data_IF_262705634548
#
_entry.id   IF_262705634548
#
_cell.length_a   1.000
_cell.length_b   1.000
_cell.length_c   1.000
_cell.angle_alpha   90.00
_cell.angle_beta   90.00
_cell.angle_gamma   90.00
#
_symmetry.space_group_name_H-M   'P 1'
#
loop_
_entity.id
_entity.type
_entity.pdbx_description
1 polymer ?
2 non-polymer ?
3 non-polymer ?
4 non-polymer ?
5 water ?
#
# COMPACT_ATOMS: atom_id res chain seq x y z
N UNK A 22 11.77 0.03 -23.88
CA UNK A 22 12.34 -1.25 -23.50
C UNK A 22 12.51 -2.13 -24.73
N UNK A 23 13.18 -3.27 -24.56
CA UNK A 23 13.34 -4.22 -25.66
C UNK A 23 12.10 -5.11 -25.79
N UNK A 24 11.94 -5.70 -26.97
CA UNK A 24 11.03 -6.81 -27.21
C UNK A 24 9.54 -6.67 -26.94
N UNK A 25 9.07 -5.49 -26.56
CA UNK A 25 7.65 -5.31 -26.28
C UNK A 25 6.92 -4.84 -27.53
N UNK A 26 5.62 -5.14 -27.59
CA UNK A 26 4.85 -4.56 -28.66
C UNK A 26 4.64 -3.07 -28.41
N UNK A 27 4.26 -2.36 -29.47
CA UNK A 27 3.97 -0.94 -29.34
C UNK A 27 2.88 -0.70 -28.31
N UNK A 28 1.86 -1.57 -28.29
CA UNK A 28 0.77 -1.44 -27.33
C UNK A 28 1.26 -1.67 -25.91
N UNK A 29 2.11 -2.69 -25.71
CA UNK A 29 2.68 -2.92 -24.38
C UNK A 29 3.51 -1.73 -23.92
N UNK A 30 4.27 -1.12 -24.84
CA UNK A 30 5.04 0.06 -24.46
C UNK A 30 4.12 1.24 -24.11
N UNK A 31 3.04 1.43 -24.88
CA UNK A 31 2.11 2.49 -24.53
C UNK A 31 1.44 2.22 -23.19
N UNK A 32 1.18 0.95 -22.89
CA UNK A 32 0.53 0.60 -21.63
C UNK A 32 1.42 0.92 -20.44
N UNK A 33 2.71 0.60 -20.53
CA UNK A 33 3.66 0.96 -19.48
C UNK A 33 3.78 2.47 -19.37
N UNK A 34 3.82 3.17 -20.51
CA UNK A 34 3.94 4.62 -20.46
C UNK A 34 2.74 5.26 -19.78
N UNK A 35 1.52 4.74 -20.04
CA UNK A 35 0.35 5.32 -19.41
C UNK A 35 0.39 5.14 -17.90
N UNK A 36 0.79 3.95 -17.44
CA UNK A 36 0.91 3.68 -16.01
C UNK A 36 2.01 4.52 -15.39
N UNK A 37 3.17 4.62 -16.04
CA UNK A 37 4.27 5.41 -15.48
C UNK A 37 3.90 6.88 -15.41
N UNK A 38 3.19 7.37 -16.43
CA UNK A 38 2.70 8.74 -16.43
C UNK A 38 1.77 8.98 -15.23
N UNK A 39 0.83 8.06 -15.03
CA UNK A 39 -0.11 8.16 -13.92
C UNK A 39 0.63 8.15 -12.58
N UNK A 40 1.63 7.27 -12.44
CA UNK A 40 2.42 7.21 -11.20
C UNK A 40 3.14 8.53 -10.96
N UNK A 41 3.84 9.03 -11.98
CA UNK A 41 4.55 10.31 -11.91
C UNK A 41 3.61 11.45 -11.50
N UNK A 42 2.39 11.47 -12.04
CA UNK A 42 1.50 12.59 -11.77
C UNK A 42 0.90 12.53 -10.37
N UNK A 43 0.78 11.34 -9.77
CA UNK A 43 -0.04 11.17 -8.57
C UNK A 43 0.69 10.61 -7.35
N UNK A 44 1.99 10.36 -7.45
CA UNK A 44 2.78 9.82 -6.34
C UNK A 44 3.77 10.92 -5.92
N UNK A 45 3.42 11.62 -4.85
CA UNK A 45 4.25 12.64 -4.20
C UNK A 45 5.31 11.93 -3.37
N UNK A 46 6.43 11.56 -4.01
CA UNK A 46 7.40 10.70 -3.33
C UNK A 46 8.15 11.41 -2.20
N UNK A 47 8.12 12.74 -2.18
CA UNK A 47 8.66 13.49 -1.08
C UNK A 47 7.62 13.76 0.01
N UNK A 48 6.35 13.38 -0.22
CA UNK A 48 5.27 13.63 0.73
C UNK A 48 5.17 15.12 1.10
N UNK A 49 5.52 16.00 0.15
CA UNK A 49 5.61 17.42 0.44
C UNK A 49 4.25 18.05 0.73
N UNK A 50 3.16 17.46 0.23
CA UNK A 50 1.84 18.00 0.45
C UNK A 50 1.07 17.28 1.55
N UNK A 51 1.74 16.42 2.32
CA UNK A 51 1.11 15.79 3.47
C UNK A 51 1.26 16.75 4.65
N UNK A 52 0.16 17.41 5.03
CA UNK A 52 0.21 18.49 6.01
C UNK A 52 -1.01 18.41 6.91
N UNK A 53 -1.01 19.24 7.95
CA UNK A 53 -2.13 19.37 8.87
C UNK A 53 -2.55 18.05 9.50
N UNK A 54 -1.64 17.09 9.59
CA UNK A 54 -2.02 15.80 10.15
C UNK A 54 -1.98 15.85 11.68
N UNK A 55 -2.74 14.95 12.29
CA UNK A 55 -2.74 14.83 13.74
C UNK A 55 -1.50 14.09 14.21
N UNK A 56 -1.14 14.31 15.48
CA UNK A 56 0.03 13.69 16.08
C UNK A 56 -0.33 13.20 17.48
N UNK A 57 0.37 12.19 17.99
CA UNK A 57 0.05 11.69 19.33
C UNK A 57 0.21 12.78 20.39
N UNK A 58 -0.67 12.73 21.39
CA UNK A 58 -0.65 13.74 22.42
C UNK A 58 0.68 13.77 23.16
N UNK A 59 0.95 14.94 23.74
CA UNK A 59 2.14 15.19 24.54
C UNK A 59 1.81 14.97 26.00
N UNK A 60 2.72 14.31 26.72
CA UNK A 60 2.50 13.96 28.13
C UNK A 60 1.24 13.11 28.27
N UNK A 78 -15.32 -7.75 26.04
CA UNK A 78 -14.06 -7.75 26.76
C UNK A 78 -13.00 -8.57 26.02
N UNK A 79 -13.44 -9.68 25.40
CA UNK A 79 -12.56 -10.41 24.51
C UNK A 79 -12.33 -9.65 23.21
N UNK A 80 -13.21 -8.71 22.88
CA UNK A 80 -12.92 -7.75 21.82
C UNK A 80 -11.62 -7.01 22.10
N UNK A 81 -11.53 -6.38 23.28
CA UNK A 81 -10.34 -5.61 23.65
C UNK A 81 -9.08 -6.46 23.60
N UNK A 82 -9.17 -7.71 24.08
CA UNK A 82 -8.01 -8.59 24.04
C UNK A 82 -7.51 -8.76 22.61
N UNK A 83 -8.43 -8.91 21.66
CA UNK A 83 -8.04 -9.08 20.27
C UNK A 83 -7.55 -7.77 19.66
N UNK A 84 -8.21 -6.67 19.99
CA UNK A 84 -7.78 -5.36 19.50
C UNK A 84 -6.40 -5.02 20.05
N UNK A 85 -6.08 -5.48 21.27
CA UNK A 85 -4.74 -5.32 21.81
C UNK A 85 -3.72 -6.05 20.93
N UNK A 86 -4.02 -7.31 20.58
CA UNK A 86 -3.13 -8.05 19.68
C UNK A 86 -3.10 -7.42 18.30
N UNK A 87 -4.24 -6.91 17.84
CA UNK A 87 -4.30 -6.28 16.53
C UNK A 87 -3.37 -5.07 16.44
N UNK A 88 -3.33 -4.24 17.48
CA UNK A 88 -2.55 -3.02 17.42
C UNK A 88 -1.05 -3.25 17.55
N UNK A 89 -0.64 -4.27 18.30
CA UNK A 89 0.80 -4.47 18.52
C UNK A 89 1.49 -5.14 17.33
N UNK A 90 0.78 -5.33 16.21
CA UNK A 90 1.37 -5.97 15.05
C UNK A 90 2.26 -5.02 14.26
N UNK A 91 2.02 -3.71 14.36
CA UNK A 91 2.79 -2.69 13.64
C UNK A 91 3.21 -1.62 14.63
N UNK A 92 4.44 -1.72 15.12
CA UNK A 92 4.98 -0.84 16.16
C UNK A 92 6.07 0.03 15.53
N UNK A 93 5.83 1.33 15.42
CA UNK A 93 6.80 2.23 14.82
C UNK A 93 7.01 3.47 15.68
N UNK A 94 8.24 3.97 15.69
CA UNK A 94 8.49 5.32 16.13
C UNK A 94 8.35 6.25 14.93
N UNK A 95 8.23 7.55 15.22
CA UNK A 95 7.96 8.56 14.22
C UNK A 95 9.00 9.64 14.34
N UNK A 96 9.61 10.03 13.23
CA UNK A 96 10.54 11.16 13.25
C UNK A 96 10.09 12.20 12.23
N UNK A 97 10.10 13.47 12.64
CA UNK A 97 9.72 14.60 11.80
C UNK A 97 10.88 15.59 11.73
N UNK A 98 11.46 15.74 10.53
CA UNK A 98 12.61 16.62 10.33
C UNK A 98 12.15 17.95 9.73
N UNK A 99 12.33 19.03 10.48
CA UNK A 99 11.92 20.32 9.98
C UNK A 99 12.85 20.83 8.91
N UNK A 100 12.31 21.69 8.03
CA UNK A 100 13.13 22.35 7.04
C UNK A 100 14.27 23.13 7.69
N UNK A 101 14.03 23.68 8.88
CA UNK A 101 15.05 24.47 9.56
C UNK A 101 16.16 23.61 10.16
N UNK A 102 16.05 22.29 10.12
CA UNK A 102 17.01 21.42 10.75
C UNK A 102 16.55 20.79 12.06
N UNK A 103 15.46 21.26 12.63
CA UNK A 103 14.96 20.68 13.87
C UNK A 103 14.45 19.27 13.63
N UNK A 104 14.46 18.46 14.69
CA UNK A 104 13.96 17.09 14.63
C UNK A 104 13.04 16.82 15.82
N UNK A 105 11.83 16.35 15.54
CA UNK A 105 10.93 15.78 16.55
C UNK A 105 10.92 14.27 16.39
N UNK A 106 11.04 13.53 17.51
CA UNK A 106 11.03 12.07 17.53
C UNK A 106 9.97 11.61 18.52
N UNK A 107 9.12 10.65 18.12
CA UNK A 107 8.09 10.08 18.99
C UNK A 107 8.34 8.59 19.14
N UNK A 108 8.48 8.14 20.39
CA UNK A 108 8.56 6.71 20.70
C UNK A 108 7.27 6.27 21.36
N UNK A 109 6.62 5.23 20.84
CA UNK A 109 5.28 4.87 21.30
C UNK A 109 5.33 4.23 22.68
N UNK A 110 4.21 4.20 23.39
CA UNK A 110 4.21 3.58 24.73
C UNK A 110 4.35 2.07 24.66
N UNK A 111 4.36 1.42 25.81
CA UNK A 111 4.15 -0.02 25.85
C UNK A 111 2.67 -0.29 26.14
N UNK A 112 2.18 -1.43 25.68
CA UNK A 112 0.83 -1.83 26.03
C UNK A 112 0.79 -2.15 27.52
N UNK A 113 -0.04 -1.40 28.26
CA UNK A 113 -0.20 -1.60 29.69
C UNK A 113 -1.67 -1.58 30.10
N UNK A 114 -2.55 -2.01 29.21
CA UNK A 114 -3.94 -2.26 29.55
C UNK A 114 -4.88 -1.08 29.45
N UNK A 115 -4.48 0.00 28.79
CA UNK A 115 -5.35 1.15 28.68
C UNK A 115 -5.47 1.70 27.26
N UNK A 116 -6.03 2.90 27.12
CA UNK A 116 -6.25 3.48 25.79
C UNK A 116 -4.97 3.90 25.09
N UNK A 117 -3.82 3.84 25.77
CA UNK A 117 -2.57 4.29 25.16
C UNK A 117 -2.21 3.53 23.89
N UNK A 118 -2.79 2.35 23.68
CA UNK A 118 -2.51 1.62 22.45
C UNK A 118 -3.07 2.31 21.21
N UNK A 119 -3.88 3.35 21.41
CA UNK A 119 -4.54 4.09 20.32
C UNK A 119 -3.84 5.39 19.96
N UNK A 120 -2.68 5.69 20.55
CA UNK A 120 -2.15 7.05 20.48
C UNK A 120 -1.74 7.43 19.05
N UNK A 121 -1.34 6.47 18.23
CA UNK A 121 -0.92 6.80 16.87
C UNK A 121 -2.04 6.64 15.84
N UNK A 122 -3.23 6.20 16.26
CA UNK A 122 -4.27 5.92 15.26
C UNK A 122 -4.71 7.17 14.51
N UNK A 123 -5.01 8.30 15.16
CA UNK A 123 -5.34 9.50 14.36
C UNK A 123 -4.27 9.86 13.36
N UNK A 124 -2.98 9.80 13.73
CA UNK A 124 -1.93 10.11 12.76
C UNK A 124 -1.93 9.13 11.60
N UNK A 125 -1.95 7.83 11.89
CA UNK A 125 -1.93 6.85 10.81
C UNK A 125 -3.17 6.96 9.94
N UNK A 126 -4.32 7.29 10.53
CA UNK A 126 -5.51 7.54 9.75
C UNK A 126 -5.29 8.69 8.77
N UNK A 127 -4.62 9.76 9.21
CA UNK A 127 -4.36 10.87 8.30
C UNK A 127 -3.37 10.49 7.21
N UNK A 128 -2.34 9.70 7.55
CA UNK A 128 -1.40 9.27 6.52
C UNK A 128 -2.07 8.34 5.52
N UNK A 129 -2.85 7.37 5.99
CA UNK A 129 -3.49 6.45 5.05
C UNK A 129 -4.47 7.20 4.16
N UNK A 130 -5.16 8.20 4.71
CA UNK A 130 -6.07 9.01 3.91
C UNK A 130 -5.34 9.77 2.81
N UNK A 131 -4.18 10.34 3.15
CA UNK A 131 -3.37 11.02 2.15
C UNK A 131 -2.93 10.06 1.04
N UNK A 132 -2.48 8.87 1.42
CA UNK A 132 -2.08 7.87 0.42
C UNK A 132 -3.26 7.40 -0.43
N UNK A 133 -4.42 7.16 0.20
CA UNK A 133 -5.60 6.72 -0.56
C UNK A 133 -5.97 7.74 -1.63
N UNK A 134 -5.93 9.04 -1.29
CA UNK A 134 -6.20 10.08 -2.27
C UNK A 134 -5.28 9.97 -3.47
N UNK A 135 -3.98 9.72 -3.22
CA UNK A 135 -3.04 9.57 -4.31
C UNK A 135 -3.35 8.36 -5.17
N UNK A 136 -3.82 7.28 -4.53
CA UNK A 136 -4.18 6.06 -5.24
C UNK A 136 -5.45 6.26 -6.06
N UNK A 137 -6.43 6.96 -5.50
CA UNK A 137 -7.63 7.27 -6.26
C UNK A 137 -7.26 8.13 -7.49
N UNK A 138 -6.41 9.14 -7.29
CA UNK A 138 -5.95 9.97 -8.41
C UNK A 138 -5.20 9.15 -9.47
N UNK A 139 -4.36 8.22 -9.02
CA UNK A 139 -3.66 7.29 -9.90
C UNK A 139 -4.63 6.58 -10.84
N UNK A 140 -5.64 5.92 -10.26
CA UNK A 140 -6.57 5.14 -11.06
C UNK A 140 -7.36 6.03 -12.02
N UNK A 141 -7.77 7.22 -11.57
CA UNK A 141 -8.61 8.08 -12.40
C UNK A 141 -7.87 8.62 -13.62
N UNK A 142 -6.54 8.66 -13.57
CA UNK A 142 -5.73 9.13 -14.69
C UNK A 142 -5.53 8.07 -15.76
N UNK A 143 -5.76 6.80 -15.45
CA UNK A 143 -5.49 5.70 -16.36
C UNK A 143 -6.69 5.48 -17.28
N UNK A 144 -6.44 5.47 -18.59
CA UNK A 144 -7.52 5.36 -19.56
C UNK A 144 -8.35 4.09 -19.34
N UNK A 145 -7.67 2.95 -19.16
CA UNK A 145 -8.36 1.68 -18.99
C UNK A 145 -9.33 1.71 -17.80
N UNK A 146 -9.02 2.52 -16.79
CA UNK A 146 -9.87 2.63 -15.62
C UNK A 146 -11.02 3.60 -15.87
N UNK A 147 -10.71 4.76 -16.43
CA UNK A 147 -11.75 5.74 -16.76
C UNK A 147 -12.84 5.13 -17.63
N UNK A 148 -12.47 4.22 -18.51
CA UNK A 148 -13.42 3.61 -19.43
C UNK A 148 -14.33 2.58 -18.79
N UNK A 149 -14.11 2.24 -17.54
CA UNK A 149 -15.02 1.31 -16.89
C UNK A 149 -16.24 2.07 -16.38
N UNK A 150 -17.37 1.38 -16.20
CA UNK A 150 -18.52 2.00 -15.56
C UNK A 150 -18.14 2.55 -14.19
N UNK A 151 -18.82 3.61 -13.78
CA UNK A 151 -18.51 4.25 -12.50
C UNK A 151 -18.65 3.27 -11.35
N UNK A 152 -19.62 2.35 -11.44
CA UNK A 152 -19.83 1.41 -10.34
C UNK A 152 -18.68 0.44 -10.20
N UNK A 153 -18.12 -0.02 -11.33
CA UNK A 153 -16.95 -0.88 -11.26
C UNK A 153 -15.71 -0.10 -10.83
N UNK A 154 -15.58 1.17 -11.26
CA UNK A 154 -14.48 1.98 -10.77
C UNK A 154 -14.46 2.03 -9.25
N UNK A 155 -15.63 2.21 -8.64
CA UNK A 155 -15.73 2.30 -7.19
C UNK A 155 -15.41 0.95 -6.55
N UNK A 156 -15.97 -0.13 -7.08
CA UNK A 156 -15.72 -1.45 -6.51
C UNK A 156 -14.24 -1.82 -6.60
N UNK A 157 -13.58 -1.44 -7.69
CA UNK A 157 -12.18 -1.81 -7.85
C UNK A 157 -11.29 -1.02 -6.89
N UNK A 158 -11.59 0.27 -6.70
CA UNK A 158 -10.83 1.05 -5.73
C UNK A 158 -11.04 0.52 -4.32
N UNK A 159 -12.30 0.23 -3.95
CA UNK A 159 -12.55 -0.30 -2.61
C UNK A 159 -11.81 -1.61 -2.39
N UNK A 160 -11.74 -2.46 -3.42
CA UNK A 160 -11.06 -3.73 -3.27
C UNK A 160 -9.55 -3.63 -3.17
N UNK A 161 -8.94 -2.63 -3.84
CA UNK A 161 -7.49 -2.60 -4.04
C UNK A 161 -6.77 -1.45 -3.37
N UNK A 162 -7.50 -0.44 -2.86
CA UNK A 162 -6.87 0.79 -2.36
C UNK A 162 -5.74 0.50 -1.38
N UNK A 163 -6.00 -0.37 -0.41
CA UNK A 163 -4.98 -0.73 0.58
C UNK A 163 -3.77 -1.38 -0.09
N UNK A 164 -3.99 -2.29 -1.05
CA UNK A 164 -2.87 -2.98 -1.68
C UNK A 164 -1.99 -2.00 -2.46
N UNK A 165 -2.60 -1.08 -3.20
CA UNK A 165 -1.82 -0.09 -3.93
C UNK A 165 -1.06 0.82 -2.98
N UNK A 166 -1.64 1.17 -1.85
CA UNK A 166 -0.91 1.97 -0.87
C UNK A 166 0.32 1.23 -0.38
N UNK A 167 0.19 -0.07 -0.07
CA UNK A 167 1.34 -0.83 0.40
C UNK A 167 2.42 -0.94 -0.67
N UNK A 168 2.02 -1.08 -1.94
CA UNK A 168 3.02 -1.14 -3.02
C UNK A 168 3.78 0.17 -3.11
N UNK A 169 3.07 1.30 -3.02
CA UNK A 169 3.76 2.59 -3.00
C UNK A 169 4.67 2.71 -1.77
N UNK A 170 4.19 2.29 -0.59
CA UNK A 170 5.02 2.35 0.60
C UNK A 170 6.27 1.49 0.47
N UNK A 171 6.20 0.37 -0.23
CA UNK A 171 7.42 -0.43 -0.37
C UNK A 171 8.52 0.33 -1.10
N UNK A 172 8.16 1.21 -2.04
CA UNK A 172 9.20 1.91 -2.78
C UNK A 172 9.94 2.92 -1.91
N UNK A 173 9.39 3.29 -0.75
CA UNK A 173 10.10 4.16 0.17
C UNK A 173 10.59 3.41 1.40
N UNK A 174 10.48 2.08 1.40
CA UNK A 174 10.93 1.27 2.53
C UNK A 174 12.43 1.07 2.46
N UNK A 175 13.12 1.33 3.57
CA UNK A 175 14.56 1.09 3.68
C UNK A 175 14.72 -0.21 4.47
N UNK A 176 15.06 -1.29 3.78
CA UNK A 176 15.12 -2.57 4.45
C UNK A 176 16.32 -2.67 5.39
N UNK A 177 17.35 -1.87 5.18
CA UNK A 177 18.53 -1.93 6.04
C UNK A 177 18.26 -1.31 7.40
N UNK A 178 17.44 -0.27 7.44
CA UNK A 178 17.10 0.39 8.70
C UNK A 178 15.69 0.10 9.18
N UNK A 179 14.93 -0.72 8.44
CA UNK A 179 13.55 -0.99 8.80
C UNK A 179 12.70 0.26 8.93
N UNK A 180 12.80 1.16 7.96
CA UNK A 180 12.20 2.49 8.03
C UNK A 180 11.51 2.87 6.71
N UNK A 181 10.28 3.36 6.80
CA UNK A 181 9.60 3.94 5.64
C UNK A 181 9.96 5.41 5.62
N UNK A 182 10.70 5.83 4.60
CA UNK A 182 11.24 7.18 4.52
C UNK A 182 10.27 8.01 3.69
N UNK A 183 9.44 8.78 4.36
CA UNK A 183 8.35 9.50 3.71
C UNK A 183 8.68 10.99 3.69
N UNK A 184 9.74 11.33 2.97
CA UNK A 184 10.19 12.70 2.90
C UNK A 184 10.75 13.12 4.25
N UNK A 185 10.18 14.17 4.83
CA UNK A 185 10.59 14.66 6.14
C UNK A 185 10.02 13.85 7.29
N UNK A 186 9.09 12.93 7.01
CA UNK A 186 8.58 12.01 8.02
C UNK A 186 9.24 10.64 7.83
N UNK A 187 9.51 9.97 8.94
CA UNK A 187 10.05 8.62 8.90
C UNK A 187 9.28 7.75 9.88
N UNK A 188 8.99 6.50 9.49
CA UNK A 188 8.34 5.53 10.36
C UNK A 188 9.33 4.39 10.53
N UNK A 189 9.83 4.20 11.75
CA UNK A 189 10.90 3.26 12.02
C UNK A 189 10.39 2.11 12.88
N UNK A 190 10.63 0.89 12.42
CA UNK A 190 10.21 -0.28 13.17
C UNK A 190 11.00 -0.36 14.47
N UNK A 191 10.29 -0.64 15.56
CA UNK A 191 10.93 -0.72 16.87
C UNK A 191 11.56 -2.09 17.08
N UNK A 192 12.63 -2.12 17.87
CA UNK A 192 13.44 -3.33 18.08
C UNK A 192 12.64 -4.56 18.53
N UNK A 195 14.56 -10.87 20.16
CA UNK A 195 13.71 -11.27 19.03
C UNK A 195 14.34 -10.89 17.68
N UNK A 196 14.43 -9.60 17.41
CA UNK A 196 15.17 -9.14 16.25
C UNK A 196 14.45 -9.31 14.93
N UNK A 197 15.26 -9.27 13.87
CA UNK A 197 14.75 -9.18 12.50
C UNK A 197 13.89 -10.40 12.15
N UNK A 198 14.32 -11.60 12.55
CA UNK A 198 13.55 -12.80 12.23
C UNK A 198 12.18 -12.79 12.90
N UNK A 199 12.03 -12.14 14.06
CA UNK A 199 10.73 -12.10 14.71
C UNK A 199 9.80 -11.07 14.08
N UNK A 200 10.35 -10.03 13.46
CA UNK A 200 9.52 -9.08 12.72
C UNK A 200 8.91 -9.74 11.48
N UNK A 201 9.67 -10.62 10.83
CA UNK A 201 9.17 -11.33 9.65
C UNK A 201 8.00 -12.24 9.98
N UNK A 202 7.66 -12.43 11.26
CA UNK A 202 6.48 -13.21 11.59
C UNK A 202 5.21 -12.44 11.34
N UNK A 203 5.28 -11.10 11.29
CA UNK A 203 4.13 -10.27 10.98
C UNK A 203 3.96 -10.23 9.47
N UNK A 204 2.88 -10.77 8.91
CA UNK A 204 2.79 -10.91 7.44
C UNK A 204 3.03 -9.61 6.68
N UNK A 205 2.54 -8.47 7.16
CA UNK A 205 2.78 -7.23 6.43
C UNK A 205 4.26 -6.87 6.41
N UNK A 206 5.00 -7.16 7.48
CA UNK A 206 6.42 -6.82 7.47
C UNK A 206 7.22 -7.78 6.61
N UNK A 207 6.95 -9.08 6.72
CA UNK A 207 7.60 -10.03 5.82
C UNK A 207 7.37 -9.63 4.37
N UNK A 208 6.17 -9.15 4.07
CA UNK A 208 5.85 -8.74 2.70
C UNK A 208 6.77 -7.61 2.25
N UNK A 209 6.90 -6.58 3.07
CA UNK A 209 7.74 -5.45 2.67
C UNK A 209 9.20 -5.88 2.50
N UNK A 210 9.70 -6.72 3.40
CA UNK A 210 11.10 -7.14 3.28
C UNK A 210 11.31 -8.02 2.06
N UNK A 211 10.40 -8.98 1.84
CA UNK A 211 10.53 -9.87 0.70
C UNK A 211 10.37 -9.12 -0.61
N UNK A 212 9.42 -8.17 -0.70
CA UNK A 212 9.24 -7.41 -1.93
C UNK A 212 10.45 -6.53 -2.23
N UNK A 213 11.01 -5.90 -1.19
CA UNK A 213 12.18 -5.07 -1.40
C UNK A 213 13.35 -5.89 -1.93
N UNK A 214 13.49 -7.14 -1.49
CA UNK A 214 14.60 -7.97 -1.93
C UNK A 214 14.55 -8.28 -3.41
N UNK A 215 13.37 -8.21 -4.04
CA UNK A 215 13.32 -8.46 -5.47
C UNK A 215 13.94 -7.33 -6.29
N UNK A 216 14.20 -6.16 -5.69
CA UNK A 216 14.85 -5.04 -6.38
C UNK A 216 14.15 -4.68 -7.69
N UNK A 217 12.85 -4.42 -7.59
CA UNK A 217 12.02 -4.15 -8.75
C UNK A 217 12.31 -2.77 -9.35
N UNK A 218 12.05 -2.64 -10.65
CA UNK A 218 12.07 -1.36 -11.34
C UNK A 218 10.78 -0.60 -11.04
N UNK A 219 10.80 0.73 -11.24
CA UNK A 219 9.56 1.51 -11.18
C UNK A 219 8.48 0.89 -12.06
N UNK A 220 8.85 0.48 -13.27
CA UNK A 220 7.88 -0.07 -14.20
C UNK A 220 7.22 -1.33 -13.67
N UNK A 221 7.98 -2.16 -12.94
CA UNK A 221 7.41 -3.38 -12.40
C UNK A 221 6.49 -3.08 -11.22
N UNK A 222 6.84 -2.09 -10.38
CA UNK A 222 5.92 -1.67 -9.33
C UNK A 222 4.61 -1.18 -9.91
N UNK A 223 4.64 -0.38 -10.98
CA UNK A 223 3.39 0.20 -11.44
C UNK A 223 2.54 -0.86 -12.15
N UNK A 224 3.18 -1.87 -12.75
CA UNK A 224 2.40 -2.97 -13.31
C UNK A 224 1.78 -3.82 -12.19
N UNK A 225 2.51 -4.01 -11.09
CA UNK A 225 1.90 -4.65 -9.92
C UNK A 225 0.67 -3.87 -9.45
N UNK A 226 0.77 -2.54 -9.39
CA UNK A 226 -0.38 -1.73 -8.99
C UNK A 226 -1.56 -1.95 -9.94
N UNK A 227 -1.27 -2.03 -11.24
CA UNK A 227 -2.36 -2.23 -12.20
C UNK A 227 -2.96 -3.62 -12.09
N UNK A 228 -2.12 -4.64 -11.88
CA UNK A 228 -2.66 -6.00 -11.75
C UNK A 228 -3.56 -6.10 -10.52
N UNK A 229 -3.16 -5.43 -9.45
CA UNK A 229 -3.98 -5.40 -8.23
C UNK A 229 -5.26 -4.61 -8.46
N UNK A 230 -5.14 -3.43 -9.09
CA UNK A 230 -6.32 -2.58 -9.29
C UNK A 230 -7.36 -3.26 -10.17
N UNK A 231 -6.92 -3.89 -11.25
CA UNK A 231 -7.83 -4.49 -12.22
C UNK A 231 -8.05 -5.97 -11.89
N UNK A 232 -8.50 -6.22 -10.66
CA UNK A 232 -8.80 -7.58 -10.20
C UNK A 232 -10.27 -7.86 -10.43
N UNK A 233 -10.62 -8.83 -11.28
CA UNK A 233 -12.05 -9.03 -11.62
C UNK A 233 -12.89 -9.63 -10.50
N UNK A 234 -12.27 -10.17 -9.45
CA UNK A 234 -13.00 -10.92 -8.44
C UNK A 234 -13.22 -10.13 -7.15
N UNK A 235 -13.08 -8.82 -7.19
CA UNK A 235 -13.43 -8.02 -6.02
C UNK A 235 -14.94 -8.02 -5.85
N UNK A 236 -15.42 -7.84 -4.61
CA UNK A 236 -16.86 -7.71 -4.38
C UNK A 236 -17.47 -6.59 -5.21
N UNK A 237 -18.57 -6.90 -5.89
CA UNK A 237 -19.37 -5.89 -6.54
C UNK A 237 -19.01 -5.59 -7.98
N UNK A 238 -17.94 -6.18 -8.51
CA UNK A 238 -17.57 -5.92 -9.90
C UNK A 238 -18.62 -6.55 -10.82
N UNK A 239 -19.04 -5.79 -11.84
CA UNK A 239 -20.03 -6.27 -12.81
C UNK A 239 -19.40 -6.64 -14.15
N UNK A 240 -18.49 -5.80 -14.66
CA UNK A 240 -17.80 -6.09 -15.91
C UNK A 240 -16.63 -7.04 -15.67
N UNK A 241 -16.96 -8.20 -15.06
CA UNK A 241 -15.93 -9.19 -14.74
C UNK A 241 -15.07 -9.53 -15.95
N UNK A 242 -15.69 -9.70 -17.13
CA UNK A 242 -14.94 -10.15 -18.29
C UNK A 242 -13.99 -9.07 -18.80
N UNK A 243 -14.47 -7.82 -18.85
CA UNK A 243 -13.59 -6.75 -19.31
C UNK A 243 -12.42 -6.56 -18.34
N UNK A 244 -12.72 -6.58 -17.04
CA UNK A 244 -11.65 -6.35 -16.06
C UNK A 244 -10.66 -7.49 -16.10
N UNK A 245 -11.16 -8.72 -16.22
CA UNK A 245 -10.28 -9.89 -16.33
C UNK A 245 -9.39 -9.80 -17.56
N UNK A 246 -9.92 -9.33 -18.69
CA UNK A 246 -9.10 -9.21 -19.89
C UNK A 246 -8.03 -8.14 -19.74
N UNK A 247 -8.39 -7.01 -19.13
CA UNK A 247 -7.40 -5.96 -18.87
C UNK A 247 -6.31 -6.47 -17.93
N UNK A 248 -6.68 -7.19 -16.88
CA UNK A 248 -5.67 -7.68 -15.96
C UNK A 248 -4.71 -8.63 -16.65
N UNK A 249 -5.23 -9.50 -17.50
CA UNK A 249 -4.35 -10.43 -18.21
C UNK A 249 -3.35 -9.69 -19.09
N UNK A 250 -3.79 -8.60 -19.72
CA UNK A 250 -2.88 -7.81 -20.57
C UNK A 250 -1.79 -7.16 -19.73
N UNK A 251 -2.15 -6.66 -18.55
CA UNK A 251 -1.13 -6.08 -17.67
C UNK A 251 -0.12 -7.14 -17.24
N UNK A 252 -0.61 -8.35 -16.91
CA UNK A 252 0.28 -9.41 -16.47
C UNK A 252 1.16 -9.88 -17.61
N UNK A 253 0.61 -9.99 -18.83
CA UNK A 253 1.41 -10.35 -19.99
C UNK A 253 2.49 -9.30 -20.22
N UNK A 254 2.12 -8.02 -20.16
CA UNK A 254 3.11 -6.95 -20.34
C UNK A 254 4.22 -7.06 -19.30
N UNK A 255 3.86 -7.37 -18.05
CA UNK A 255 4.88 -7.49 -17.01
C UNK A 255 5.80 -8.67 -17.31
N UNK A 256 5.21 -9.81 -17.64
CA UNK A 256 6.01 -10.99 -18.00
C UNK A 256 6.98 -10.67 -19.13
N UNK A 257 6.48 -10.00 -20.18
CA UNK A 257 7.33 -9.67 -21.33
C UNK A 257 8.37 -8.62 -20.97
N UNK A 258 7.98 -7.61 -20.18
CA UNK A 258 8.97 -6.66 -19.67
C UNK A 258 10.13 -7.39 -19.01
N UNK A 259 9.83 -8.34 -18.11
CA UNK A 259 10.89 -9.05 -17.38
C UNK A 259 11.74 -9.87 -18.33
N UNK A 260 11.10 -10.55 -19.29
CA UNK A 260 11.87 -11.36 -20.24
C UNK A 260 12.79 -10.51 -21.09
N UNK A 261 12.35 -9.31 -21.48
CA UNK A 261 13.15 -8.47 -22.35
C UNK A 261 14.26 -7.74 -21.61
N UNK A 262 14.07 -7.44 -20.32
CA UNK A 262 14.98 -6.53 -19.64
C UNK A 262 15.73 -7.13 -18.46
N UNK A 263 15.57 -8.41 -18.16
CA UNK A 263 16.19 -9.03 -16.99
C UNK A 263 16.69 -10.43 -17.31
N UNK A 264 17.86 -10.53 -17.96
CA UNK A 264 18.38 -11.84 -18.35
C UNK A 264 19.15 -12.57 -17.27
N UNK A 265 19.33 -11.97 -16.09
CA UNK A 265 20.25 -12.49 -15.08
C UNK A 265 19.67 -13.69 -14.36
N UNK A 266 20.52 -14.65 -13.98
CA UNK A 266 20.03 -15.81 -13.22
C UNK A 266 19.27 -15.44 -11.96
N UNK A 267 19.58 -14.29 -11.35
CA UNK A 267 18.86 -13.89 -10.14
C UNK A 267 17.40 -13.61 -10.43
N UNK A 268 17.05 -13.26 -11.66
CA UNK A 268 15.68 -12.89 -11.98
C UNK A 268 14.92 -14.02 -12.66
N UNK A 269 15.46 -15.23 -12.65
CA UNK A 269 14.66 -16.35 -13.09
C UNK A 269 13.43 -16.45 -12.21
N UNK A 270 12.29 -16.72 -12.82
CA UNK A 270 11.02 -16.90 -12.11
C UNK A 270 10.52 -15.60 -11.48
N UNK A 271 11.13 -14.46 -11.81
CA UNK A 271 10.73 -13.21 -11.16
C UNK A 271 9.26 -12.92 -11.37
N UNK A 272 8.75 -13.13 -12.60
CA UNK A 272 7.33 -12.87 -12.85
C UNK A 272 6.47 -13.71 -11.92
N UNK A 273 6.81 -14.98 -11.75
CA UNK A 273 6.01 -15.82 -10.86
C UNK A 273 6.17 -15.41 -9.40
N UNK A 274 7.36 -14.95 -9.01
CA UNK A 274 7.52 -14.45 -7.64
C UNK A 274 6.65 -13.22 -7.40
N UNK A 275 6.61 -12.30 -8.36
CA UNK A 275 5.76 -11.12 -8.24
C UNK A 275 4.29 -11.51 -8.12
N UNK A 276 3.84 -12.45 -8.96
CA UNK A 276 2.43 -12.81 -8.89
C UNK A 276 2.09 -13.46 -7.55
N UNK A 277 3.02 -14.26 -7.02
CA UNK A 277 2.82 -14.85 -5.69
C UNK A 277 2.74 -13.77 -4.62
N UNK A 278 3.57 -12.72 -4.71
CA UNK A 278 3.48 -11.62 -3.76
C UNK A 278 2.14 -10.90 -3.89
N UNK A 279 1.62 -10.77 -5.10
CA UNK A 279 0.31 -10.14 -5.24
C UNK A 279 -0.78 -10.99 -4.58
N UNK A 280 -0.70 -12.30 -4.71
CA UNK A 280 -1.65 -13.16 -4.01
C UNK A 280 -1.51 -13.00 -2.50
N UNK A 281 -0.27 -12.96 -2.00
CA UNK A 281 -0.08 -12.74 -0.58
C UNK A 281 -0.59 -11.38 -0.15
N UNK A 282 -0.36 -10.36 -0.98
CA UNK A 282 -0.83 -9.02 -0.63
C UNK A 282 -2.35 -8.98 -0.53
N UNK A 283 -3.05 -9.75 -1.37
CA UNK A 283 -4.50 -9.78 -1.25
C UNK A 283 -4.91 -10.41 0.08
N UNK A 284 -4.22 -11.45 0.51
CA UNK A 284 -4.50 -12.06 1.81
C UNK A 284 -4.24 -11.06 2.95
N UNK A 285 -3.12 -10.36 2.90
CA UNK A 285 -2.81 -9.33 3.89
C UNK A 285 -3.91 -8.30 3.95
N UNK A 286 -4.41 -7.89 2.78
CA UNK A 286 -5.50 -6.92 2.69
C UNK A 286 -6.72 -7.40 3.46
N UNK A 287 -7.14 -8.66 3.24
CA UNK A 287 -8.28 -9.21 3.96
C UNK A 287 -8.04 -9.25 5.46
N UNK A 288 -6.84 -9.67 5.88
CA UNK A 288 -6.53 -9.69 7.30
C UNK A 288 -6.55 -8.28 7.88
N UNK A 289 -6.00 -7.32 7.15
CA UNK A 289 -5.93 -5.95 7.66
C UNK A 289 -7.31 -5.31 7.72
N UNK A 290 -8.17 -5.62 6.75
CA UNK A 290 -9.53 -5.07 6.77
C UNK A 290 -10.32 -5.58 7.98
N UNK A 291 -10.15 -6.86 8.33
CA UNK A 291 -10.80 -7.38 9.54
C UNK A 291 -10.24 -6.72 10.78
N UNK A 292 -8.92 -6.53 10.82
CA UNK A 292 -8.27 -5.89 11.96
C UNK A 292 -8.77 -4.45 12.13
N UNK A 293 -8.83 -3.71 11.02
CA UNK A 293 -9.29 -2.32 11.08
C UNK A 293 -10.73 -2.23 11.58
N UNK A 294 -11.60 -3.12 11.11
CA UNK A 294 -13.00 -3.06 11.50
C UNK A 294 -13.20 -3.43 12.97
N UNK A 295 -12.38 -4.35 13.50
CA UNK A 295 -12.44 -4.63 14.93
C UNK A 295 -12.04 -3.41 15.74
N UNK A 296 -10.95 -2.76 15.36
CA UNK A 296 -10.51 -1.57 16.08
C UNK A 296 -11.56 -0.47 15.97
N UNK A 297 -12.06 -0.23 14.75
CA UNK A 297 -13.09 0.77 14.54
C UNK A 297 -14.30 0.51 15.43
N UNK A 298 -14.62 -0.77 15.65
CA UNK A 298 -15.84 -1.12 16.36
C UNK A 298 -15.80 -0.66 17.82
N UNK A 299 -14.63 -0.76 18.46
CA UNK A 299 -14.53 -0.33 19.86
C UNK A 299 -13.88 1.04 20.02
N UNK A 300 -13.16 1.53 19.03
CA UNK A 300 -12.49 2.83 19.12
C UNK A 300 -12.51 3.49 17.76
N UNK A 301 -13.53 4.30 17.47
CA UNK A 301 -13.65 4.90 16.13
C UNK A 301 -12.49 5.82 15.81
N UNK A 302 -12.01 5.73 14.57
CA UNK A 302 -10.86 6.50 14.13
C UNK A 302 -10.83 6.72 12.62
N UNK A 303 -11.56 5.93 11.84
CA UNK A 303 -11.45 6.04 10.39
C UNK A 303 -11.95 7.40 9.91
N UNK A 304 -11.18 8.04 9.02
CA UNK A 304 -11.61 9.29 8.44
C UNK A 304 -12.82 9.06 7.53
N UNK A 305 -13.48 10.13 7.08
CA UNK A 305 -14.58 9.94 6.11
C UNK A 305 -14.17 9.16 4.86
N UNK A 306 -13.00 9.46 4.28
CA UNK A 306 -12.59 8.71 3.09
C UNK A 306 -12.36 7.24 3.41
N UNK A 307 -11.76 6.95 4.57
CA UNK A 307 -11.56 5.55 4.96
C UNK A 307 -12.90 4.85 5.15
N UNK A 308 -13.86 5.51 5.82
CA UNK A 308 -15.18 4.90 5.98
C UNK A 308 -15.77 4.54 4.63
N UNK A 309 -15.69 5.46 3.67
CA UNK A 309 -16.23 5.24 2.34
C UNK A 309 -15.57 4.03 1.69
N UNK A 310 -14.23 3.94 1.77
CA UNK A 310 -13.52 2.82 1.17
C UNK A 310 -13.81 1.50 1.87
N UNK A 311 -14.07 1.52 3.18
CA UNK A 311 -14.32 0.31 3.94
C UNK A 311 -15.81 0.01 4.10
N UNK A 312 -16.68 0.75 3.43
CA UNK A 312 -18.10 0.48 3.49
C UNK A 312 -18.82 0.92 4.77
N UNK A 313 -18.20 1.75 5.60
CA UNK A 313 -18.84 2.24 6.81
C UNK A 313 -19.83 3.35 6.45
N UNK A 314 -21.09 3.19 6.84
CA UNK A 314 -22.16 4.07 6.37
C UNK A 314 -22.34 5.34 7.19
N UNK A 315 -21.83 5.38 8.42
CA UNK A 315 -22.11 6.48 9.32
C UNK A 315 -23.31 6.27 10.23
N UNK A 316 -24.09 5.21 10.02
CA UNK A 316 -25.22 4.91 10.89
C UNK A 316 -24.84 3.86 11.94
#
# INVERSE_FOLDING_TARGET
MKKGHHHHHHGSERTGTQPLGVQGLTEEQRMMIRELMDAQMKTFDTTFSHFKNFRLPGVLSSGCELPESLQAPSREEAAKWSQVRKDLCSLKVSLQLRGEDGSVWNYKPPADSGGKEIFSLLPHMADMSTYMFKGIISFAKVISYFRDLPIEDQISLLKGAAFELCQLRFNTVFNAETGTWECGRLSYCLEDTAGGFQQLLLEPMLKFHYMLKKLQLHEEEYVLMQAISLFSPDRPGVLQHRVVDQLQEQFAITLKSYIECNRPQPAHRFLFLKIMAMLTELRSINAQHTQRLLRIQDIHPFATPLMQELFGITGS
#
